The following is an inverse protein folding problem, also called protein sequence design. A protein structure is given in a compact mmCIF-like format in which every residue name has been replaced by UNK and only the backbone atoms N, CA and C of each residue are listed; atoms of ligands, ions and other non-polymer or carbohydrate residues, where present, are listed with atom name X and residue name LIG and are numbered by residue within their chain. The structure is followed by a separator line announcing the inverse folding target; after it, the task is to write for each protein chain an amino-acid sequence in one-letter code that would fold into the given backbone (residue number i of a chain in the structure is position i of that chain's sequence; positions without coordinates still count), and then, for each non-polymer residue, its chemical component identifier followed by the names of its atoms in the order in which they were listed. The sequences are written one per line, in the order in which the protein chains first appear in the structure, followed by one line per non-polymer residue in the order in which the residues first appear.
data_IF_808813744621
#
_entry.id   IF_808813744621
#
_cell.length_a   1.000
_cell.length_b   1.000
_cell.length_c   1.000
_cell.angle_alpha   90.00
_cell.angle_beta   90.00
_cell.angle_gamma   90.00
#
_symmetry.space_group_name_H-M   'P 1'
#
loop_
_entity.id
_entity.type
_entity.pdbx_description
1 polymer ?
#
# COMPACT_ATOMS: atom_id res chain seq x y z
N UNK A 1 -33.05 -38.05 -15.61
CA UNK A 1 -32.34 -36.56 -15.46
C UNK A 1 -31.56 -36.37 -14.26
N UNK A 2 -30.11 -36.46 -14.46
CA UNK A 2 -29.26 -36.52 -13.62
C UNK A 2 -28.51 -35.54 -13.62
N UNK A 3 -29.03 -34.48 -12.28
CA UNK A 3 -28.67 -32.96 -11.96
C UNK A 3 -27.52 -33.46 -11.32
N UNK A 4 -26.14 -33.13 -12.18
CA UNK A 4 -24.84 -33.08 -11.39
C UNK A 4 -24.50 -31.72 -10.43
N UNK A 5 -24.26 -31.34 -9.50
CA UNK A 5 -24.40 -30.30 -8.35
C UNK A 5 -22.55 -30.20 -8.57
N UNK A 6 -22.49 -28.88 -9.21
CA UNK A 6 -21.38 -28.57 -9.20
C UNK A 6 -20.52 -27.58 -8.14
N UNK A 7 -19.96 -28.57 -7.49
CA UNK A 7 -19.00 -28.25 -6.66
C UNK A 7 -17.83 -27.34 -6.98
N UNK A 8 -17.55 -25.92 -7.19
CA UNK A 8 -16.87 -25.04 -7.19
C UNK A 8 -15.99 -24.93 -6.24
N UNK A 9 -14.89 -25.57 -6.21
CA UNK A 9 -13.76 -25.10 -4.98
C UNK A 9 -13.49 -24.04 -4.12
N UNK A 10 -14.38 -24.09 -3.39
CA UNK A 10 -14.73 -22.78 -1.94
C UNK A 10 -13.62 -22.62 -1.09
N UNK A 11 -12.85 -21.42 -1.73
CA UNK A 11 -11.68 -21.03 -1.09
C UNK A 11 -11.87 -20.77 0.75
N UNK A 12 -11.42 -21.69 1.46
CA UNK A 12 -11.51 -21.85 2.74
C UNK A 12 -11.20 -20.52 3.62
N UNK A 13 -12.18 -20.00 4.67
CA UNK A 13 -12.50 -19.04 5.23
C UNK A 13 -11.54 -18.83 6.11
N UNK A 14 -11.01 -17.42 6.70
CA UNK A 14 -9.61 -17.24 7.73
C UNK A 14 -9.81 -18.44 8.94
N UNK A 15 -11.07 -18.35 8.98
CA UNK A 15 -11.95 -19.56 10.42
C UNK A 15 -11.17 -20.40 10.03
N UNK A 16 -11.59 -21.36 8.99
CA UNK A 16 -11.26 -22.84 8.12
C UNK A 16 -9.91 -23.00 8.55
N UNK A 17 -8.80 -21.56 8.04
CA UNK A 17 -7.21 -21.90 8.09
C UNK A 17 -6.76 -21.84 9.12
N UNK A 18 -7.53 -21.12 10.52
CA UNK A 18 -6.80 -20.93 11.97
C UNK A 18 -7.40 -22.38 12.62
N UNK A 19 -8.59 -22.66 12.07
CA UNK A 19 -9.01 -24.06 12.71
C UNK A 19 -8.18 -25.19 11.73
N UNK A 20 -7.70 -25.52 10.84
CA UNK A 20 -6.84 -25.92 10.29
C UNK A 20 -5.13 -26.07 10.39
N UNK A 21 -4.71 -24.94 11.27
CA UNK A 21 -3.28 -24.68 12.04
C UNK A 21 -3.14 -24.85 13.07
N UNK A 22 -4.45 -25.05 13.76
CA UNK A 22 -4.03 -24.98 15.49
C UNK A 22 -4.52 -26.46 15.35
N UNK A 23 -5.01 -27.85 14.26
CA UNK A 23 -5.32 -28.81 14.27
C UNK A 23 -3.62 -29.46 13.75
N UNK A 24 -3.26 -29.12 12.85
CA UNK A 24 -2.01 -29.40 12.52
C UNK A 24 -0.91 -28.64 12.82
N UNK A 25 -0.57 -27.90 14.06
CA UNK A 25 0.59 -27.61 14.70
C UNK A 25 1.73 -28.85 14.91
N UNK A 26 2.54 -28.15 14.42
CA UNK A 26 4.37 -29.04 14.16
C UNK A 26 4.75 -29.12 15.40
N UNK A 27 4.60 -30.36 16.20
CA UNK A 27 5.02 -31.46 16.61
C UNK A 27 6.55 -31.14 16.79
N UNK A 28 7.06 -30.70 16.27
CA UNK A 28 8.98 -30.86 16.87
C UNK A 28 9.25 -29.87 16.16
N UNK A 29 10.27 -29.06 16.98
CA UNK A 29 11.49 -29.23 17.18
C UNK A 29 12.24 -29.68 16.02
N UNK A 30 12.12 -28.95 15.03
CA UNK A 30 13.54 -28.73 14.02
C UNK A 30 14.14 -27.67 14.41
N UNK A 31 15.28 -27.63 14.93
CA UNK A 31 16.40 -26.16 14.75
C UNK A 31 16.64 -25.20 13.49
N UNK A 32 15.62 -25.07 12.86
CA UNK A 32 15.85 -24.07 11.29
C UNK A 32 16.75 -23.04 12.48
N UNK A 33 17.60 -22.29 11.51
CA UNK A 33 18.73 -21.31 11.99
C UNK A 33 17.61 -20.07 12.30
N UNK A 34 18.02 -19.46 13.44
CA UNK A 34 16.88 -18.01 13.99
C UNK A 34 16.64 -17.01 12.94
N UNK A 35 17.14 -17.21 12.14
CA UNK A 35 16.91 -15.88 10.78
C UNK A 35 15.69 -16.43 9.69
N UNK A 36 15.70 -17.29 9.40
CA UNK A 36 14.10 -17.90 8.30
C UNK A 36 12.62 -17.45 8.67
N UNK A 37 12.31 -18.12 9.86
CA UNK A 37 10.65 -18.02 9.79
C UNK A 37 10.49 -16.65 10.62
N UNK A 38 9.49 -16.13 9.31
CA UNK A 38 9.06 -14.27 9.63
C UNK A 38 7.87 -14.45 11.09
N UNK A 39 7.54 -15.55 11.38
CA UNK A 39 6.60 -15.78 12.30
C UNK A 39 7.76 -16.58 13.86
N UNK A 40 8.40 -16.28 13.65
CA UNK A 40 9.75 -17.03 14.73
C UNK A 40 9.09 -16.07 16.25
N UNK A 41 9.59 -14.52 16.00
CA UNK A 41 9.18 -13.27 16.76
C UNK A 41 7.76 -13.31 17.21
N UNK A 42 6.54 -13.90 16.41
CA UNK A 42 5.19 -13.60 16.65
C UNK A 42 5.09 -14.79 17.64
N UNK A 43 5.80 -16.13 17.49
CA UNK A 43 5.48 -17.45 18.03
C UNK A 43 6.49 -16.92 20.15
N UNK A 44 7.68 -16.43 19.98
CA UNK A 44 7.82 -15.86 21.54
C UNK A 44 7.08 -15.29 22.07
N UNK A 45 6.44 -13.88 21.11
CA UNK A 45 5.41 -13.15 21.85
C UNK A 45 4.52 -13.69 22.62
N UNK A 46 3.81 -14.54 21.25
CA UNK A 46 2.92 -15.31 22.32
C UNK A 46 2.86 -16.40 23.59
N UNK A 47 4.09 -17.12 23.33
CA UNK A 47 4.59 -18.01 24.25
C UNK A 47 4.73 -16.74 25.90
N UNK A 48 5.38 -15.75 25.45
CA UNK A 48 5.39 -14.38 27.01
C UNK A 48 4.05 -14.11 27.36
N UNK A 49 3.39 -14.16 26.21
CA UNK A 49 1.59 -13.54 26.81
C UNK A 49 0.86 -14.79 27.68
N UNK A 50 1.24 -15.97 27.32
CA UNK A 50 0.29 -17.29 27.87
C UNK A 50 1.34 -17.34 29.51
N UNK A 51 2.15 -16.80 29.47
CA UNK A 51 2.83 -16.92 30.65
C UNK A 51 2.65 -16.04 32.24
N UNK A 52 1.54 -15.29 32.25
CA UNK A 52 1.20 -14.61 33.68
C UNK A 52 -0.15 -13.48 33.27
N UNK A 53 -1.06 -13.02 33.87
CA UNK A 53 -2.28 -12.35 33.66
C UNK A 53 -1.87 -10.84 34.76
N UNK A 54 -0.64 -10.67 34.67
CA UNK A 54 -0.55 -9.38 35.68
C UNK A 54 0.81 -8.49 34.47
N UNK A 55 0.26 -7.19 34.45
CA UNK A 55 1.43 -6.40 33.98
C UNK A 55 2.05 -5.33 35.26
N UNK A 56 2.87 -6.15 35.27
CA UNK A 56 3.86 -5.51 36.13
C UNK A 56 4.89 -4.60 35.42
N UNK A 57 5.80 -3.68 36.10
CA UNK A 57 7.13 -3.27 35.76
C UNK A 57 7.60 -3.43 34.90
N UNK A 58 8.65 -4.54 35.41
CA UNK A 58 9.56 -5.22 34.55
C UNK A 58 9.39 -6.02 33.37
N UNK A 59 8.18 -6.19 33.48
CA UNK A 59 7.74 -6.95 31.76
C UNK A 59 7.46 -5.72 31.37
N UNK A 60 6.86 -4.26 31.45
CA UNK A 60 7.07 -3.42 30.31
C UNK A 60 8.03 -2.98 29.72
N UNK A 61 8.89 -2.78 30.99
CA UNK A 61 10.59 -2.97 30.27
C UNK A 61 10.73 -3.90 29.37
N UNK A 62 10.47 -4.91 29.69
CA UNK A 62 11.10 -6.13 28.77
C UNK A 62 10.55 -6.33 26.99
N UNK A 63 8.79 -5.52 27.40
CA UNK A 63 8.18 -5.24 25.97
C UNK A 63 8.77 -4.04 25.46
N UNK A 64 9.37 -3.21 26.01
CA UNK A 64 9.70 -1.98 25.10
C UNK A 64 11.07 -2.58 24.71
N UNK A 65 11.83 -3.06 25.38
CA UNK A 65 13.34 -3.70 24.74
C UNK A 65 12.87 -4.91 23.29
N UNK A 66 11.60 -5.53 23.38
CA UNK A 66 11.70 -6.22 22.46
C UNK A 66 10.64 -5.04 21.51
N UNK A 67 10.27 -4.62 21.17
CA UNK A 67 9.44 -3.55 20.27
C UNK A 67 11.02 -2.68 19.96
N UNK A 68 11.64 -2.35 20.57
CA UNK A 68 12.90 -1.91 20.16
C UNK A 68 13.68 -2.41 19.29
N UNK A 69 14.26 -3.51 19.53
CA UNK A 69 14.77 -4.72 18.75
C UNK A 69 14.32 -5.11 17.72
N UNK A 70 12.57 -4.86 17.70
CA UNK A 70 12.09 -5.54 16.29
C UNK A 70 11.64 -3.80 15.71
N UNK A 71 12.17 -3.00 15.74
CA UNK A 71 12.51 -1.80 14.97
C UNK A 71 13.73 -1.66 14.24
N UNK A 72 14.46 -2.57 14.88
CA UNK A 72 16.04 -2.47 14.56
C UNK A 72 16.01 -3.25 13.40
N UNK A 73 15.26 -4.52 13.80
CA UNK A 73 15.32 -5.59 12.45
C UNK A 73 14.26 -5.40 11.35
N UNK A 74 13.70 -3.87 11.18
CA UNK A 74 12.96 -3.26 10.21
C UNK A 74 14.05 -2.73 9.10
N UNK A 75 14.47 -3.14 8.35
CA UNK A 75 15.28 -2.48 7.49
C UNK A 75 14.72 -1.43 6.95
N UNK A 76 14.74 -0.58 7.62
CA UNK A 76 14.24 0.98 6.80
C UNK A 76 15.01 1.15 5.47
N UNK A 77 15.73 0.60 5.37
CA UNK A 77 16.67 1.01 3.87
C UNK A 77 16.27 -0.06 3.19
N UNK A 78 15.00 -0.54 2.96
CA UNK A 78 14.18 -0.72 2.06
C UNK A 78 13.22 -0.54 1.91
N UNK A 79 12.84 1.02 2.47
CA UNK A 79 12.02 1.84 2.06
C UNK A 79 12.26 2.32 0.74
N UNK A 80 11.65 1.72 -0.08
CA UNK A 80 11.20 1.97 -1.48
C UNK A 80 10.49 3.18 -1.72
N UNK A 81 10.55 4.23 -0.82
CA UNK A 81 9.32 5.35 -0.56
C UNK A 81 10.15 6.51 -1.79
N UNK A 82 9.14 7.09 -1.53
CA UNK A 82 9.88 9.02 -2.22
C UNK A 82 10.34 9.90 -1.34
N UNK A 83 11.20 10.66 -1.68
CA UNK A 83 11.79 11.42 -0.79
C UNK A 83 10.68 13.00 -0.65
N UNK A 84 11.01 13.59 -0.10
CA UNK A 84 10.15 14.95 0.24
C UNK A 84 10.28 15.96 -0.92
N UNK A 85 11.58 15.95 -1.75
CA UNK A 85 11.46 17.05 -2.92
C UNK A 85 10.58 16.63 -3.79
N UNK A 86 10.33 15.33 -3.93
CA UNK A 86 9.13 14.95 -4.68
C UNK A 86 8.00 14.54 -4.52
N UNK A 87 7.45 15.04 -3.66
CA UNK A 87 6.19 15.37 -2.58
C UNK A 87 6.16 16.84 -3.29
N UNK A 88 7.00 17.62 -3.26
CA UNK A 88 6.79 19.29 -3.59
C UNK A 88 6.63 19.08 -4.97
N UNK A 89 6.68 18.15 -6.30
CA UNK A 89 6.54 18.49 -7.18
C UNK A 89 5.35 17.80 -7.59
N UNK A 90 4.22 17.60 -6.62
CA UNK A 90 3.00 16.90 -6.76
C UNK A 90 2.40 18.21 -7.43
N UNK A 91 1.22 17.84 -8.40
CA UNK A 91 0.18 19.31 -8.63
C UNK A 91 -0.85 19.11 -7.40
N UNK A 92 -0.92 20.40 -7.16
CA UNK A 92 -1.67 21.30 -6.66
C UNK A 92 -3.13 21.51 -6.88
N UNK A 93 -3.83 21.03 -6.40
CA UNK A 93 -5.45 21.10 -6.94
C UNK A 93 -6.24 22.71 -5.95
N UNK A 94 -6.30 23.55 -6.73
CA UNK A 94 -7.46 24.11 -5.54
C UNK A 94 -8.65 23.36 -5.35
N UNK A 95 -9.05 23.82 -3.94
CA UNK A 95 -10.50 23.14 -3.78
C UNK A 95 -11.80 23.79 -4.62
N UNK A 96 -11.53 24.48 -4.82
CA UNK A 96 -12.59 25.30 -5.83
C UNK A 96 -13.21 24.55 -6.93
N UNK A 97 -12.42 23.78 -7.53
CA UNK A 97 -12.05 22.83 -8.47
C UNK A 97 -12.75 21.88 -8.36
N UNK A 98 -13.19 20.96 -7.09
CA UNK A 98 -13.57 19.81 -6.54
C UNK A 98 -14.57 20.22 -6.28
N UNK A 99 -15.10 18.82 -6.19
CA UNK A 99 -16.80 18.79 -5.64
C UNK A 99 -17.17 19.03 -4.36
N UNK A 100 -18.16 19.41 -4.09
CA UNK A 100 -17.96 19.76 -2.66
C UNK A 100 -18.50 18.52 -1.68
N UNK A 101 -18.77 17.59 -2.63
CA UNK A 101 -18.78 15.77 -2.01
C UNK A 101 -17.55 15.18 -1.89
N UNK A 102 -16.33 15.60 -2.55
CA UNK A 102 -14.95 15.00 -3.01
C UNK A 102 -14.59 15.02 -1.14
N UNK A 103 -13.86 13.79 -1.07
CA UNK A 103 -13.61 13.57 0.33
C UNK A 103 -12.23 13.02 0.24
N UNK A 104 -11.16 13.27 1.37
CA UNK A 104 -9.90 12.10 1.12
C UNK A 104 -10.02 10.95 1.43
N UNK A 105 -9.50 10.01 0.49
CA UNK A 105 -9.66 8.29 0.52
C UNK A 105 -9.15 8.04 1.67
N UNK A 106 -7.86 8.81 2.35
CA UNK A 106 -7.35 8.21 3.56
C UNK A 106 -7.68 8.33 5.85
N UNK A 107 -8.23 9.53 5.01
CA UNK A 107 -8.71 10.72 6.43
C UNK A 107 -10.25 10.74 6.26
N UNK A 108 -10.88 10.24 5.26
CA UNK A 108 -12.45 10.27 5.04
C UNK A 108 -13.33 12.16 5.04
N UNK A 109 -12.59 13.00 4.88
CA UNK A 109 -12.80 13.88 5.79
C UNK A 109 -12.91 14.95 4.27
N UNK A 110 -14.12 16.11 4.11
CA UNK A 110 -14.36 16.17 3.12
C UNK A 110 -13.03 17.47 2.67
N UNK A 111 -12.52 17.56 1.46
CA UNK A 111 -11.59 18.62 1.26
C UNK A 111 -12.04 20.50 1.90
N UNK A 112 -13.26 20.39 1.34
CA UNK A 112 -14.16 22.09 1.91
C UNK A 112 -14.07 22.15 3.31
N UNK A 113 -14.07 21.04 4.31
CA UNK A 113 -14.24 21.55 5.57
C UNK A 113 -13.35 21.96 6.33
N UNK A 114 -11.99 22.14 5.22
CA UNK A 114 -10.71 22.44 5.99
C UNK A 114 -10.16 23.74 5.59
N UNK A 115 -9.73 24.71 6.54
CA UNK A 115 -9.64 26.16 6.16
C UNK A 115 -8.81 26.11 5.60
N UNK A 116 -7.61 25.38 5.39
CA UNK A 116 -6.45 25.45 4.73
C UNK A 116 -5.90 24.02 4.02
N UNK A 117 -6.75 23.80 2.91
CA UNK A 117 -6.45 22.79 2.49
C UNK A 117 -5.63 22.43 1.23
N UNK A 118 -4.41 21.40 1.89
CA UNK A 118 -3.60 20.94 0.78
C UNK A 118 -4.38 19.54 0.34
N UNK A 119 -4.31 20.39 -1.01
CA UNK A 119 -5.26 18.88 -1.76
C UNK A 119 -3.90 18.99 -2.82
N UNK A 120 -3.49 17.00 -3.03
CA UNK A 120 -2.49 17.44 -4.18
C UNK A 120 -3.28 15.74 -4.90
N UNK A 121 -2.67 15.64 -6.32
CA UNK A 121 -2.99 15.25 -7.12
C UNK A 121 -2.08 14.14 -7.68
N UNK A 122 -2.25 12.54 -7.50
CA UNK A 122 -1.20 11.89 -7.82
C UNK A 122 -1.06 11.85 -9.97
N UNK A 123 -0.27 11.81 -10.17
CA UNK A 123 0.33 11.57 -11.63
C UNK A 123 -0.54 10.16 -12.36
N UNK A 124 -1.04 9.22 -11.20
CA UNK A 124 -1.51 7.97 -12.13
C UNK A 124 -2.94 8.06 -12.48
N UNK A 125 -3.77 9.22 -12.14
CA UNK A 125 -5.01 9.17 -12.66
C UNK A 125 -5.55 10.77 -12.52
N UNK A 126 -5.72 11.60 -12.71
CA UNK A 126 -6.76 13.08 -12.77
C UNK A 126 -7.56 12.83 -11.35
N UNK A 127 -8.10 11.64 -11.29
CA UNK A 127 -9.12 11.64 -10.33
C UNK A 127 -8.39 11.24 -8.89
N UNK A 128 -7.34 11.05 -8.34
CA UNK A 128 -6.78 10.89 -7.62
C UNK A 128 -6.24 11.84 -6.56
N UNK A 129 -7.14 12.27 -5.69
CA UNK A 129 -6.98 13.74 -4.85
C UNK A 129 -6.88 13.00 -3.57
N UNK A 130 -5.75 13.46 -2.89
CA UNK A 130 -5.68 13.12 -1.55
C UNK A 130 -4.89 14.86 -0.63
N UNK A 131 -5.10 14.64 0.65
CA UNK A 131 -4.45 15.82 1.72
C UNK A 131 -3.06 15.23 1.51
N UNK A 132 -2.24 16.06 1.33
CA UNK A 132 -0.68 16.34 1.10
C UNK A 132 -0.11 15.46 2.33
N UNK A 133 -0.88 15.85 3.90
CA UNK A 133 -0.74 15.46 5.05
C UNK A 133 -1.07 13.98 5.03
N UNK A 134 -2.06 13.61 4.74
CA UNK A 134 -2.51 12.12 3.89
C UNK A 134 -1.61 11.54 4.01
N UNK A 135 -1.38 11.60 2.31
CA UNK A 135 -0.67 11.19 1.00
C UNK A 135 0.80 10.90 1.42
N UNK A 136 1.44 12.01 2.28
CA UNK A 136 2.97 12.11 1.97
C UNK A 136 3.69 10.88 2.92
N UNK A 137 3.07 10.53 4.37
CA UNK A 137 3.65 9.17 5.04
C UNK A 137 3.69 8.21 4.18
N UNK A 138 2.18 7.80 3.38
CA UNK A 138 1.86 6.73 3.01
C UNK A 138 3.21 6.75 1.45
N UNK A 139 3.84 7.54 0.94
CA UNK A 139 4.44 7.36 -0.23
C UNK A 139 5.91 7.70 0.32
N UNK A 140 6.35 8.16 1.56
CA UNK A 140 7.83 7.57 2.07
C UNK A 140 7.70 5.81 2.19
N UNK A 141 6.59 5.44 2.48
CA UNK A 141 6.78 4.16 2.97
C UNK A 141 6.66 3.33 1.04
N UNK A 142 5.68 3.85 0.35
CA UNK A 142 5.17 2.86 -0.81
C UNK A 142 5.35 3.98 -1.91
N UNK A 143 6.11 3.59 -3.42
CA UNK A 143 5.53 4.35 -4.27
C UNK A 143 3.93 4.43 -4.59
N UNK A 144 3.46 3.52 -4.46
CA UNK A 144 2.66 3.18 -5.12
C UNK A 144 0.87 3.97 -4.64
N UNK A 145 -0.28 4.45 -5.47
CA UNK A 145 -1.32 4.73 -5.32
C UNK A 145 -1.94 4.38 -4.57
N UNK A 146 -2.38 4.09 -3.60
CA UNK A 146 -3.39 3.83 -2.30
C UNK A 146 -4.74 2.99 -3.34
N UNK A 147 -5.32 3.73 -4.37
CA UNK A 147 -6.32 3.56 -4.96
C UNK A 147 -6.20 2.41 -6.03
N UNK A 148 -5.04 3.06 -6.81
CA UNK A 148 -4.83 1.87 -8.04
C UNK A 148 -3.65 1.19 -8.38
N UNK A 149 -2.93 1.46 -7.22
CA UNK A 149 -1.51 0.52 -6.99
C UNK A 149 -0.33 0.91 -7.82
N UNK A 150 -1.07 1.76 -8.62
CA UNK A 150 0.51 2.16 -10.21
C UNK A 150 1.27 3.02 -9.14
N UNK A 151 3.00 2.55 -9.82
CA UNK A 151 3.87 3.37 -9.13
C UNK A 151 3.71 5.01 -9.66
N UNK A 152 3.71 5.89 -8.97
CA UNK A 152 3.70 7.17 -8.71
C UNK A 152 5.07 7.81 -9.43
N UNK A 153 5.68 7.67 -9.74
CA UNK A 153 7.24 7.50 -10.39
C UNK A 153 7.30 7.59 -11.85
N UNK A 154 6.43 6.79 -12.35
CA UNK A 154 6.33 5.99 -13.51
C UNK A 154 5.38 7.30 -14.82
N UNK A 155 5.68 8.49 -14.76
CA UNK A 155 5.34 8.80 -15.86
C UNK A 155 4.92 8.65 -16.95
N UNK A 156 3.51 8.50 -17.16
CA UNK A 156 2.96 8.00 -18.75
C UNK A 156 3.02 8.67 -20.10
N UNK A 157 4.61 8.25 -20.47
CA UNK A 157 4.65 8.71 -21.97
C UNK A 157 3.36 9.36 -22.61
N UNK A 158 3.27 10.79 -23.11
CA UNK A 158 1.99 11.12 -23.86
C UNK A 158 2.37 10.98 -25.16
N UNK A 159 2.17 9.47 -26.23
CA UNK A 159 2.60 9.15 -27.12
C UNK A 159 1.93 10.07 -28.15
N UNK A 160 3.01 11.27 -28.53
CA UNK A 160 2.11 12.19 -29.64
C UNK A 160 1.75 11.59 -30.86
N UNK A 161 0.74 11.34 -31.81
CA UNK A 161 0.57 11.09 -33.03
C UNK A 161 1.38 11.82 -33.92
N UNK A 162 2.12 10.95 -34.66
CA UNK A 162 3.10 11.83 -35.65
C UNK A 162 2.08 12.35 -36.31
N UNK A 163 1.80 13.44 -36.76
CA UNK A 163 1.75 13.60 -37.97
C UNK A 163 2.45 13.74 -38.81
N UNK A 164 2.01 12.80 -39.86
CA UNK A 164 2.96 12.61 -41.14
C UNK A 164 2.44 13.35 -41.74
N UNK A 165 2.74 14.58 -42.76
CA UNK A 165 2.62 15.25 -43.41
C UNK A 165 1.87 14.68 -44.73
N UNK A 166 0.91 14.68 -45.27
CA UNK A 166 0.34 14.24 -47.07
C UNK A 166 0.64 15.40 -47.15
N UNK A 167 2.03 15.60 -47.78
CA UNK A 167 2.72 16.59 -48.92
C UNK A 167 3.25 15.60 -50.15
N UNK A 168 2.36 16.27 -51.56
CA UNK A 168 2.80 15.79 -52.03
C UNK A 168 2.39 14.71 -53.23
N UNK A 169 1.06 15.36 -53.73
CA UNK A 169 0.74 15.26 -55.55
C UNK A 169 0.15 16.17 -55.73
N UNK A 170 1.21 17.03 -56.13
CA UNK A 170 0.95 18.26 -57.43
C UNK A 170 2.01 18.04 -58.40
N UNK A 171 1.83 16.89 -59.19
CA UNK A 171 2.20 16.48 -60.46
C UNK A 171 1.91 17.20 -61.68
N UNK A 172 2.58 18.38 -61.85
CA UNK A 172 2.05 19.27 -62.99
C UNK A 172 2.37 17.93 -64.19
N UNK A 173 0.79 18.71 -65.31
CA UNK A 173 1.44 19.62 -66.61
C UNK A 173 2.81 19.18 -67.27
N UNK A 174 2.53 17.91 -67.03
CA UNK A 174 3.56 17.77 -69.16
C UNK A 174 3.05 16.42 -69.46
N UNK A 175 2.21 16.35 -70.55
CA UNK A 175 1.88 15.05 -71.29
C UNK A 175 0.86 15.14 -72.13
#
# INVERSE_FOLDING_TARGET
MSSQANNGRRRPTLRQMVETYLENRPTSQSRSSFNDDPYSVVSMLLNQLQSSSSLDSNRLDSMVDLLNSLGDQIDTDTAKGVDDAYLDQLDRVNVKHLSPDDTCPICTNEFHNDPYPLVVRLPCNKNHYFDLDCIGPWLHLNKTCPLCRVDVTKRKEIVLPSDSEEEDDFDDMYG
#
